data_IF_793397865177
#
_entry.id   IF_793397865177
#
_cell.length_a   1.000
_cell.length_b   1.000
_cell.length_c   1.000
_cell.angle_alpha   90.00
_cell.angle_beta   90.00
_cell.angle_gamma   90.00
#
_symmetry.space_group_name_H-M   'P 1'
#
loop_
_entity.id
_entity.type
_entity.pdbx_description
1 polymer ?
#
# COMPACT_ATOMS: atom_id res chain seq x y z
N UNK A 1 -7.14 -5.11 -8.69
CA UNK A 1 -7.06 -6.78 -8.03
C UNK A 1 -7.37 -7.39 -9.15
N UNK A 2 -6.39 -8.62 -9.59
CA UNK A 2 -6.76 -10.23 -10.96
C UNK A 2 -7.29 -10.79 -9.93
N UNK A 3 -8.26 -11.51 -10.17
CA UNK A 3 -9.25 -12.70 -9.29
C UNK A 3 -8.76 -13.83 -10.20
N UNK A 4 -8.62 -15.16 -9.38
CA UNK A 4 -7.75 -16.23 -10.31
C UNK A 4 -8.93 -17.31 -9.65
N UNK A 5 -9.38 -18.44 -10.31
CA UNK A 5 -9.85 -19.76 -9.87
C UNK A 5 -8.76 -20.40 -9.37
N UNK A 6 -8.82 -21.13 -8.17
CA UNK A 6 -7.98 -21.82 -7.64
C UNK A 6 -7.77 -23.18 -8.31
N UNK A 7 -8.98 -23.97 -9.03
CA UNK A 7 -8.94 -24.76 -9.16
C UNK A 7 -8.60 -25.42 -10.12
N UNK A 8 -8.80 -24.39 -11.40
CA UNK A 8 -8.01 -24.41 -12.93
C UNK A 8 -7.27 -23.31 -13.19
N UNK A 9 -6.88 -22.38 -12.34
CA UNK A 9 -5.78 -21.24 -12.54
C UNK A 9 -6.62 -20.48 -13.84
N UNK A 10 -7.85 -19.93 -13.76
CA UNK A 10 -8.61 -19.32 -14.93
C UNK A 10 -8.66 -17.96 -14.31
N UNK A 11 -8.23 -16.87 -14.98
CA UNK A 11 -8.76 -15.52 -14.66
C UNK A 11 -9.91 -15.04 -14.78
N UNK A 12 -10.87 -15.19 -13.83
CA UNK A 12 -12.07 -14.43 -13.87
C UNK A 12 -12.45 -12.91 -14.39
N UNK A 13 -11.88 -12.21 -13.56
CA UNK A 13 -11.31 -10.78 -14.64
C UNK A 13 -10.66 -10.02 -13.13
N UNK A 14 -10.56 -8.92 -13.76
CA UNK A 14 -10.18 -7.51 -13.04
C UNK A 14 -11.17 -6.98 -12.46
N UNK A 15 -11.10 -6.66 -10.95
CA UNK A 15 -12.00 -5.87 -10.05
C UNK A 15 -10.95 -5.24 -9.28
N UNK A 16 -11.94 -4.10 -8.61
CA UNK A 16 -11.41 -3.41 -7.38
C UNK A 16 -11.35 -4.02 -5.92
N UNK A 17 -10.30 -3.92 -5.87
CA UNK A 17 -10.15 -4.25 -4.26
C UNK A 17 -10.70 -3.85 -3.35
N UNK A 18 -11.80 -2.81 -3.16
CA UNK A 18 -12.49 -2.88 -2.22
C UNK A 18 -13.87 -3.16 -2.46
N UNK A 19 -13.78 -4.07 -3.47
CA UNK A 19 -15.32 -4.57 -3.94
C UNK A 19 -15.35 -6.21 -4.47
N UNK A 20 -14.15 -6.37 -4.78
CA UNK A 20 -13.80 -7.80 -5.14
C UNK A 20 -14.87 -8.07 -4.96
N UNK A 21 -14.12 -9.48 -3.96
CA UNK A 21 -15.32 -10.58 -3.38
C UNK A 21 -16.65 -10.69 -3.26
N UNK A 22 -17.40 -9.50 -3.57
CA UNK A 22 -18.68 -8.86 -3.69
C UNK A 22 -18.91 -9.10 -4.77
N UNK A 23 -18.33 -8.64 -5.92
CA UNK A 23 -18.35 -8.71 -7.34
C UNK A 23 -18.25 -10.16 -7.68
N UNK A 24 -17.39 -11.52 -7.13
CA UNK A 24 -17.03 -12.41 -6.98
C UNK A 24 -17.98 -13.43 -6.82
N UNK A 25 -19.08 -13.47 -5.98
CA UNK A 25 -19.88 -13.57 -5.27
C UNK A 25 -21.29 -13.60 -6.17
N UNK A 26 -20.78 -12.80 -6.57
CA UNK A 26 -22.22 -11.93 -7.55
C UNK A 26 -22.67 -12.67 -8.68
N UNK A 27 -20.96 -12.95 -9.61
CA UNK A 27 -20.88 -13.83 -10.35
C UNK A 27 -20.93 -15.14 -10.79
N UNK A 28 -21.63 -15.72 -9.10
CA UNK A 28 -21.86 -16.71 -8.81
C UNK A 28 -20.35 -17.73 -8.71
N UNK A 29 -19.10 -17.32 -8.13
CA UNK A 29 -17.91 -17.81 -7.19
C UNK A 29 -17.86 -17.89 -6.67
N UNK A 30 -16.95 -18.97 -5.44
CA UNK A 30 -16.87 -19.13 -4.05
C UNK A 30 -15.89 -18.07 -3.79
N UNK A 31 -15.84 -17.29 -2.92
CA UNK A 31 -14.92 -16.68 -2.52
C UNK A 31 -13.67 -16.89 -2.17
N UNK A 32 -13.98 -18.46 -1.17
CA UNK A 32 -13.37 -19.34 -0.65
C UNK A 32 -11.94 -19.99 -1.98
N UNK A 33 -12.58 -20.16 -3.10
CA UNK A 33 -11.78 -20.61 -4.11
C UNK A 33 -11.30 -19.91 -4.97
N UNK A 34 -11.00 -18.41 -4.76
CA UNK A 34 -10.58 -17.34 -6.13
C UNK A 34 -9.36 -16.59 -5.11
N UNK A 35 -8.04 -16.75 -5.54
CA UNK A 35 -7.07 -15.96 -5.18
C UNK A 35 -7.51 -14.76 -5.75
N UNK A 36 -7.08 -13.90 -4.77
CA UNK A 36 -6.56 -12.26 -5.02
C UNK A 36 -5.53 -11.34 -4.85
N UNK A 37 -4.97 -11.95 -6.17
CA UNK A 37 -4.12 -10.80 -6.71
C UNK A 37 -3.44 -9.81 -7.09
N UNK A 38 -3.10 -8.72 -6.13
CA UNK A 38 -2.81 -7.63 -6.53
C UNK A 38 -1.60 -7.69 -7.22
N UNK A 39 -1.94 -6.51 -8.70
CA UNK A 39 -0.33 -6.49 -8.84
C UNK A 39 0.69 -5.96 -8.31
N UNK A 40 2.03 -6.19 -9.00
CA UNK A 40 2.66 -5.14 -8.60
C UNK A 40 2.93 -3.84 -9.03
N UNK A 41 2.03 -3.29 -9.86
CA UNK A 41 2.22 -1.74 -10.30
C UNK A 41 0.71 -1.40 -9.19
N UNK A 42 -0.13 -1.81 -8.91
CA UNK A 42 -1.28 -1.15 -7.27
C UNK A 42 -0.37 -1.20 -6.20
N UNK A 43 0.31 -2.17 -5.93
CA UNK A 43 1.03 -2.10 -4.64
C UNK A 43 2.00 -1.35 -4.78
N UNK A 44 3.19 -1.30 -5.86
CA UNK A 44 3.78 0.21 -6.27
C UNK A 44 2.93 1.84 -5.43
N UNK A 45 1.77 1.29 -6.37
CA UNK A 45 1.03 3.39 -6.52
C UNK A 45 0.60 2.80 -5.05
N UNK A 46 0.08 2.13 -4.16
CA UNK A 46 -0.29 2.17 -2.78
C UNK A 46 0.87 2.70 -1.61
N UNK A 47 1.92 1.89 -2.00
CA UNK A 47 3.40 2.30 -1.07
C UNK A 47 3.71 3.91 -1.36
N UNK A 48 3.31 3.61 -2.93
CA UNK A 48 4.02 5.83 -3.07
C UNK A 48 2.71 6.69 -2.48
N UNK A 49 1.52 6.62 -2.76
CA UNK A 49 0.81 6.83 -1.81
C UNK A 49 0.47 7.15 -0.27
N UNK A 50 1.27 5.76 -0.06
CA UNK A 50 1.14 6.10 1.44
C UNK A 50 2.00 6.57 2.30
N UNK A 51 3.29 6.62 1.15
CA UNK A 51 4.45 7.61 1.80
C UNK A 51 4.68 9.09 1.19
N UNK A 52 3.20 9.45 0.13
CA UNK A 52 3.39 10.77 -0.24
C UNK A 52 2.17 11.24 0.87
N UNK A 53 1.19 10.39 1.79
CA UNK A 53 -0.21 10.86 2.47
C UNK A 53 0.48 11.19 3.75
N UNK A 54 1.25 10.27 4.41
CA UNK A 54 1.99 10.39 6.09
C UNK A 54 3.14 10.96 6.05
N UNK A 55 3.82 11.75 5.09
CA UNK A 55 5.03 12.89 4.91
C UNK A 55 5.17 13.85 5.43
N UNK A 56 3.73 14.73 5.33
CA UNK A 56 3.77 15.95 6.50
C UNK A 56 3.69 15.30 8.12
N UNK A 57 3.08 13.87 8.50
CA UNK A 57 2.99 13.32 9.68
C UNK A 57 4.89 13.70 10.12
N UNK A 58 5.65 13.04 9.31
CA UNK A 58 6.89 13.02 9.59
C UNK A 58 7.71 14.39 10.10
N UNK A 59 6.86 14.99 8.87
CA UNK A 59 7.76 16.65 9.20
C UNK A 59 7.02 17.60 10.53
N UNK A 60 6.10 17.41 10.54
CA UNK A 60 5.68 17.72 12.01
C UNK A 60 5.89 17.40 12.97
N UNK A 61 6.08 15.87 13.02
CA UNK A 61 6.65 15.08 14.77
C UNK A 61 8.40 15.86 14.86
N UNK A 62 9.07 15.96 13.51
CA UNK A 62 10.20 16.24 13.55
C UNK A 62 10.54 18.14 14.33
N UNK A 63 9.66 18.34 13.17
CA UNK A 63 9.40 20.27 13.75
C UNK A 63 9.02 20.20 15.52
N UNK A 64 7.90 19.55 16.08
CA UNK A 64 7.61 19.10 17.52
C UNK A 64 8.58 18.68 18.14
N UNK A 65 9.06 17.75 18.07
CA UNK A 65 10.93 17.29 18.60
C UNK A 65 11.72 18.68 18.96
N UNK A 66 11.86 19.46 17.85
CA UNK A 66 12.59 20.49 17.52
C UNK A 66 12.36 21.96 18.41
N UNK A 67 10.96 21.70 18.59
CA UNK A 67 10.49 22.96 19.27
C UNK A 67 10.40 22.60 20.92
N UNK A 68 10.50 21.44 21.33
CA UNK A 68 10.43 20.63 22.31
C UNK A 68 8.95 20.51 23.08
N UNK A 69 8.50 20.81 21.80
CA UNK A 69 6.79 20.85 22.19
C UNK A 69 6.33 19.18 22.45
N UNK A 70 4.92 18.64 23.25
CA UNK A 70 4.56 17.40 22.84
C UNK A 70 4.12 17.10 21.88
N UNK A 71 4.77 15.75 20.97
CA UNK A 71 4.43 15.01 20.10
C UNK A 71 2.51 14.92 19.87
N UNK A 72 2.28 14.75 18.51
CA UNK A 72 1.09 14.19 18.23
C UNK A 72 1.08 12.88 18.17
N UNK A 73 2.68 12.24 18.03
CA UNK A 73 2.75 10.53 17.72
C UNK A 73 3.86 10.14 19.07
N UNK A 74 3.31 9.09 20.06
CA UNK A 74 4.95 8.78 20.74
C UNK A 74 5.95 8.08 19.81
N UNK A 75 7.29 8.63 20.51
CA UNK A 75 8.24 8.22 19.90
C UNK A 75 8.41 6.68 19.38
N UNK A 76 7.65 5.53 19.69
CA UNK A 76 7.72 4.16 19.13
C UNK A 76 6.20 4.37 18.10
N UNK A 77 5.03 4.84 18.15
CA UNK A 77 4.23 4.90 17.03
C UNK A 77 5.10 5.78 15.81
N UNK A 78 5.96 6.47 16.04
CA UNK A 78 7.20 7.83 15.19
C UNK A 78 7.96 6.46 14.08
N UNK A 79 8.39 5.76 15.09
CA UNK A 79 9.47 4.72 15.02
C UNK A 79 9.09 3.63 13.60
N UNK A 80 8.19 2.89 14.21
CA UNK A 80 7.07 2.50 13.28
C UNK A 80 6.46 2.90 12.03
N UNK A 81 6.01 4.17 12.16
CA UNK A 81 5.89 4.53 11.08
C UNK A 81 7.11 4.77 9.83
N UNK A 82 8.15 5.56 10.37
CA UNK A 82 9.42 5.31 9.93
C UNK A 82 9.91 3.82 8.91
N UNK A 83 10.05 2.95 9.92
CA UNK A 83 9.91 1.50 9.66
C UNK A 83 8.91 1.10 9.00
N UNK A 84 7.66 1.31 8.46
CA UNK A 84 6.64 1.17 7.38
C UNK A 84 7.17 2.10 5.71
N UNK A 85 7.40 3.05 6.31
CA UNK A 85 7.84 4.32 5.32
C UNK A 85 8.98 3.45 4.12
N UNK A 86 9.79 3.27 5.21
CA UNK A 86 11.17 2.29 4.55
C UNK A 86 10.86 0.74 3.66
N UNK A 87 10.25 0.16 4.65
CA UNK A 87 9.70 -1.16 3.73
C UNK A 87 8.83 -0.99 2.41
N UNK A 88 7.86 0.24 2.96
CA UNK A 88 7.24 0.99 1.60
C UNK A 88 7.74 1.04 0.39
N UNK A 89 9.15 1.52 0.49
CA UNK A 89 9.95 1.96 -0.61
C UNK A 89 10.87 1.01 -1.19
N UNK A 90 11.29 0.16 -0.24
CA UNK A 90 11.79 -1.36 -0.59
C UNK A 90 10.99 -2.05 -1.17
N UNK A 91 9.91 -2.10 -0.97
CA UNK A 91 8.48 -2.99 -2.00
C UNK A 91 8.04 -2.40 -3.34
N UNK A 92 8.48 -1.68 -3.53
CA UNK A 92 8.46 -0.75 -4.77
C UNK A 92 9.58 -0.93 -5.63
N UNK A 93 9.24 -2.24 -7.10
CA UNK A 93 9.85 -2.65 -7.60
C UNK A 93 10.54 -2.01 -8.77
N UNK A 94 9.60 -0.92 -8.86
CA UNK A 94 9.55 -0.37 -10.38
C UNK A 94 10.89 0.92 -10.15
N UNK A 95 12.03 0.89 -10.68
CA UNK A 95 13.11 1.62 -10.57
C UNK A 95 13.16 3.28 -11.08
N UNK A 96 11.97 2.85 -12.43
CA UNK A 96 11.73 4.09 -13.47
C UNK A 96 11.21 5.16 -12.11
N UNK A 97 9.96 4.82 -11.50
CA UNK A 97 9.26 5.30 -10.62
C UNK A 97 10.01 5.69 -9.33
N UNK A 98 10.90 5.16 -8.74
CA UNK A 98 11.67 5.21 -7.83
C UNK A 98 12.89 6.29 -8.14
N UNK A 99 13.32 7.01 -9.40
CA UNK A 99 14.15 7.36 -10.03
C UNK A 99 13.68 9.09 -9.89
N UNK A 100 12.29 8.57 -10.36
CA UNK A 100 11.52 9.92 -10.47
C UNK A 100 10.79 10.55 -9.11
N UNK A 101 11.17 10.04 -8.07
CA UNK A 101 10.63 10.30 -6.58
C UNK A 101 12.29 10.97 -6.09
N UNK A 102 13.11 10.66 -6.47
CA UNK A 102 14.37 10.91 -5.50
C UNK A 102 14.91 12.25 -6.06
N UNK A 103 13.98 12.81 -7.22
CA UNK A 103 14.77 14.01 -8.07
C UNK A 103 13.92 15.50 -8.06
N UNK A 104 12.99 15.43 -6.78
CA UNK A 104 12.14 16.16 -6.72
C UNK A 104 12.80 16.57 -5.32
#
# INVERSE_FOLDING_TARGET
>A
MKVVKKDDGIVIGVFNASNAEREVALLGYSVDECDFIQTQAEQDRENLLFIESTDWQVTRHRDQVAMGVETALTDEAYQELLSQRQTARDDVVDQDALVKYRQR
#
